data_IF_668041421923
#
_entry.id   IF_668041421923
#
_cell.length_a   1.000
_cell.length_b   1.000
_cell.length_c   1.000
_cell.angle_alpha   90.00
_cell.angle_beta   90.00
_cell.angle_gamma   90.00
#
_symmetry.space_group_name_H-M   'P 1'
#
loop_
_entity.id
_entity.type
_entity.pdbx_description
1 polymer ?
#
# COMPACT_ATOMS: atom_id res chain seq x y z
N UNK A 1 8.29 -4.50 5.60
CA UNK A 1 8.66 -6.28 5.74
C UNK A 1 10.27 -5.38 5.22
N UNK A 2 10.65 -4.90 4.75
CA UNK A 2 12.06 -4.37 4.65
C UNK A 2 12.59 -3.78 5.53
N UNK A 3 11.61 -2.61 6.27
CA UNK A 3 11.97 -1.94 7.03
C UNK A 3 12.23 -2.91 8.52
N UNK A 4 11.25 -3.51 9.03
CA UNK A 4 11.53 -4.69 9.64
C UNK A 4 12.34 -5.62 10.09
N UNK A 5 13.15 -5.53 9.12
CA UNK A 5 13.99 -6.66 8.98
C UNK A 5 15.29 -6.13 8.62
N UNK A 6 15.55 -4.43 8.56
CA UNK A 6 16.85 -3.86 8.57
C UNK A 6 16.81 -2.61 9.91
N UNK A 7 15.73 -2.86 10.67
CA UNK A 7 15.56 -1.85 12.03
C UNK A 7 15.14 -2.57 12.82
N UNK A 8 15.33 -2.29 13.85
CA UNK A 8 14.87 -2.52 15.87
C UNK A 8 13.58 -2.33 15.62
N UNK A 9 13.40 -0.94 15.35
CA UNK A 9 11.80 -0.45 15.76
C UNK A 9 11.72 0.21 14.52
N UNK A 10 10.53 0.41 14.01
CA UNK A 10 9.88 1.17 13.09
C UNK A 10 8.69 1.93 13.10
N UNK A 11 8.41 2.73 12.43
CA UNK A 11 7.38 4.04 12.32
C UNK A 11 6.32 3.49 11.38
N UNK A 12 4.75 2.59 11.78
CA UNK A 12 4.17 2.71 10.50
C UNK A 12 3.05 3.61 10.44
N UNK A 13 3.94 4.39 8.95
CA UNK A 13 2.67 5.70 8.50
C UNK A 13 1.58 5.42 7.26
N UNK A 14 0.88 5.78 7.75
CA UNK A 14 0.12 6.64 6.50
C UNK A 14 0.07 8.00 6.23
N UNK A 15 0.27 8.65 5.30
CA UNK A 15 -0.46 9.98 5.44
C UNK A 15 -1.81 10.35 4.20
N UNK A 16 -2.76 11.14 4.77
CA UNK A 16 -3.36 11.40 4.09
C UNK A 16 -3.14 12.51 3.38
N UNK A 17 -2.76 12.43 2.18
CA UNK A 17 -2.37 13.31 1.07
C UNK A 17 -3.86 14.05 0.88
N UNK A 18 -4.04 15.47 0.97
CA UNK A 18 -5.43 16.34 0.90
C UNK A 18 -5.61 16.30 -0.74
N UNK A 19 -4.33 16.41 -1.46
CA UNK A 19 -4.34 16.24 -2.88
C UNK A 19 -5.62 15.23 -3.49
N UNK A 20 -4.95 13.92 -2.80
CA UNK A 20 -5.89 12.60 -2.96
C UNK A 20 -7.24 12.66 -2.67
N UNK A 21 -7.28 13.13 -1.34
CA UNK A 21 -8.47 13.17 -0.79
C UNK A 21 -9.80 13.93 -0.97
N UNK A 22 -9.20 15.23 -1.01
CA UNK A 22 -10.23 15.94 -1.97
C UNK A 22 -10.93 15.53 -3.08
N UNK A 23 -9.84 14.43 -4.24
CA UNK A 23 -10.65 14.43 -5.27
C UNK A 23 -11.30 13.03 -5.60
N UNK A 24 -11.63 12.12 -4.50
CA UNK A 24 -11.67 10.77 -3.83
C UNK A 24 -13.14 11.17 -3.46
N UNK A 25 -13.88 10.07 -4.47
CA UNK A 25 -15.61 9.85 -3.64
C UNK A 25 -15.94 9.49 -1.88
N UNK A 26 -17.18 9.62 -1.76
CA UNK A 26 -17.00 9.53 -0.48
C UNK A 26 -17.22 7.57 -0.48
N UNK A 27 -17.37 7.26 -1.00
CA UNK A 27 -17.43 5.16 -0.81
C UNK A 27 -15.79 4.87 -0.86
N UNK A 28 -15.39 5.32 -1.46
CA UNK A 28 -13.77 4.84 -1.37
C UNK A 28 -13.09 5.37 -0.09
N UNK A 29 -13.61 6.94 0.31
CA UNK A 29 -12.99 7.42 1.65
C UNK A 29 -13.54 6.73 2.97
N UNK A 30 -14.86 6.23 2.87
CA UNK A 30 -15.61 5.44 3.93
C UNK A 30 -15.02 4.42 3.93
N UNK A 31 -14.56 3.79 2.96
CA UNK A 31 -13.76 1.95 2.68
C UNK A 31 -12.63 2.83 3.32
N UNK A 32 -11.92 3.61 3.20
CA UNK A 32 -10.20 3.71 3.40
C UNK A 32 -10.37 4.17 4.87
N UNK A 33 -11.26 4.84 5.26
CA UNK A 33 -11.14 5.00 7.18
C UNK A 33 -11.51 4.13 7.67
N UNK A 34 -12.04 2.71 7.27
CA UNK A 34 -12.77 1.73 7.97
C UNK A 34 -11.05 0.64 7.88
N UNK A 35 -10.67 0.57 6.33
CA UNK A 35 -9.26 0.03 6.00
C UNK A 35 -8.44 0.65 7.17
N UNK A 36 -8.24 1.61 7.45
CA UNK A 36 -7.00 2.03 8.05
C UNK A 36 -6.86 1.89 9.38
N UNK A 37 -8.47 1.59 10.31
CA UNK A 37 -8.78 0.80 11.56
C UNK A 37 -8.54 -0.32 11.77
N UNK A 38 -8.84 -0.90 10.68
CA UNK A 38 -8.17 -2.43 10.63
C UNK A 38 -7.02 -2.65 10.85
N UNK A 39 -6.38 -2.25 10.31
CA UNK A 39 -4.74 -1.79 9.66
C UNK A 39 -4.17 -1.63 11.39
N UNK A 40 -4.50 -0.69 11.74
CA UNK A 40 -4.41 -0.15 12.92
C UNK A 40 -4.42 -1.09 14.16
N UNK A 41 -5.69 -1.92 14.03
CA UNK A 41 -5.76 -2.86 15.14
C UNK A 41 -5.08 -3.82 14.40
N UNK A 42 -3.96 -4.35 13.85
CA UNK A 42 -3.71 -5.36 13.17
C UNK A 42 -2.58 -5.14 13.72
N UNK A 43 -1.98 -3.80 13.64
CA UNK A 43 -0.41 -2.98 14.52
C UNK A 43 -0.65 -2.69 15.72
N UNK A 44 -1.59 -3.44 17.02
CA UNK A 44 -1.70 -3.05 17.78
C UNK A 44 -1.99 -1.59 18.36
N UNK A 45 -2.52 -0.81 17.16
CA UNK A 45 -3.14 0.45 17.44
C UNK A 45 -1.89 1.60 17.60
N UNK A 46 -1.14 0.78 16.98
CA UNK A 46 0.64 1.74 16.33
C UNK A 46 0.55 2.25 15.12
N UNK A 47 -0.56 2.56 14.50
CA UNK A 47 -0.34 3.12 12.96
C UNK A 47 -0.39 4.41 13.03
N UNK A 48 0.57 5.30 12.65
CA UNK A 48 0.67 6.69 12.99
C UNK A 48 -0.47 7.39 11.54
N UNK A 49 -1.80 8.10 11.54
CA UNK A 49 -2.47 8.41 10.64
C UNK A 49 -1.96 10.27 10.44
N UNK A 50 -1.35 10.15 9.51
CA UNK A 50 -0.90 11.36 9.42
C UNK A 50 -1.12 12.72 8.49
N UNK A 51 -1.92 14.03 8.51
CA UNK A 51 -2.44 14.79 7.18
C UNK A 51 -1.28 15.96 6.90
N UNK A 52 -1.32 15.44 5.88
CA UNK A 52 -0.32 16.89 4.82
C UNK A 52 0.50 16.29 3.50
N UNK A 53 1.55 17.05 3.22
CA UNK A 53 2.30 16.95 2.26
C UNK A 53 3.62 15.91 2.86
N UNK A 54 3.79 15.09 2.06
CA UNK A 54 4.61 14.18 2.12
C UNK A 54 6.00 14.15 2.81
N UNK A 55 6.44 15.44 2.26
CA UNK A 55 7.55 15.63 2.65
C UNK A 55 7.70 16.55 4.19
N UNK A 56 6.79 17.08 3.92
CA UNK A 56 7.00 18.02 5.57
C UNK A 56 6.31 16.89 6.53
N UNK A 57 5.63 15.99 6.35
CA UNK A 57 5.20 15.05 7.32
C UNK A 57 6.14 13.89 7.88
N UNK A 58 6.75 13.40 6.66
CA UNK A 58 8.26 13.02 6.40
C UNK A 58 9.63 13.23 7.36
N UNK A 59 9.57 14.59 7.30
CA UNK A 59 10.74 15.46 8.05
C UNK A 59 10.37 15.39 9.40
N UNK A 60 9.07 15.88 9.41
CA UNK A 60 8.67 16.04 11.15
C UNK A 60 8.58 14.32 11.90
N UNK A 61 8.39 13.13 11.15
CA UNK A 61 8.77 12.11 11.80
C UNK A 61 9.87 11.72 12.35
N UNK A 62 10.77 12.04 10.85
CA UNK A 62 12.51 11.44 11.08
C UNK A 62 12.68 12.76 12.38
N UNK A 63 12.02 13.32 12.67
CA UNK A 63 13.18 14.61 13.65
C UNK A 63 12.45 13.88 15.08
N UNK A 64 11.16 13.86 14.97
CA UNK A 64 10.79 13.34 16.30
C UNK A 64 10.83 12.06 17.06
N UNK A 65 11.18 11.11 15.60
CA UNK A 65 11.71 9.57 16.12
C UNK A 65 13.05 9.14 15.60
N UNK A 66 13.87 10.09 15.61
CA UNK A 66 15.05 9.51 15.07
C UNK A 66 15.03 8.77 13.87
N UNK A 67 14.40 8.89 12.90
CA UNK A 67 14.02 7.94 11.76
C UNK A 67 15.25 8.24 10.70
N UNK A 68 15.92 7.11 10.10
CA UNK A 68 17.20 6.91 9.28
C UNK A 68 17.27 6.87 7.83
N UNK A 69 15.86 6.39 7.95
CA UNK A 69 15.35 6.09 6.55
C UNK A 69 14.02 5.66 6.13
N UNK A 70 13.10 5.83 5.30
CA UNK A 70 11.99 5.94 4.88
C UNK A 70 12.08 4.46 3.57
N UNK A 71 11.24 2.99 3.92
CA UNK A 71 10.67 2.43 3.16
C UNK A 71 9.54 2.29 2.64
N UNK A 72 9.22 2.54 1.33
CA UNK A 72 7.89 2.22 0.36
C UNK A 72 8.01 0.96 -0.51
N UNK A 73 6.87 1.09 -1.46
CA UNK A 73 7.04 -0.07 -2.48
C UNK A 73 7.37 1.20 -3.55
N UNK A 74 7.60 0.50 -5.19
CA UNK A 74 8.23 1.53 -5.88
C UNK A 74 7.02 1.68 -5.94
N UNK A 75 6.53 3.36 -6.57
CA UNK A 75 5.56 3.48 -7.32
C UNK A 75 5.53 3.99 -8.71
N UNK A 76 4.95 3.51 -10.02
CA UNK A 76 4.83 3.51 -11.50
C UNK A 76 3.88 4.69 -11.76
N UNK A 77 2.99 4.54 -10.89
CA UNK A 77 2.27 5.68 -11.62
C UNK A 77 2.69 7.25 -11.66
N UNK A 78 2.12 7.90 -12.49
CA UNK A 78 2.86 9.54 -12.54
C UNK A 78 2.92 10.65 -11.17
N UNK A 79 1.94 10.14 -10.69
CA UNK A 79 1.63 11.17 -9.35
C UNK A 79 2.13 10.67 -8.44
N UNK A 80 2.08 9.37 -8.05
CA UNK A 80 2.83 8.53 -7.16
C UNK A 80 4.58 8.61 -7.56
N UNK A 81 5.23 8.23 -8.49
CA UNK A 81 6.23 8.51 -9.13
C UNK A 81 6.95 9.79 -8.48
N UNK A 82 5.94 10.62 -9.23
CA UNK A 82 6.61 12.26 -8.74
C UNK A 82 6.68 12.57 -7.38
N UNK A 83 5.75 12.56 -6.52
CA UNK A 83 6.08 12.35 -4.87
C UNK A 83 7.15 11.89 -4.50
N UNK A 84 7.35 10.50 -4.95
CA UNK A 84 8.58 9.86 -4.61
C UNK A 84 9.78 10.72 -4.70
N UNK A 85 10.09 11.15 -5.90
CA UNK A 85 11.15 12.38 -6.06
C UNK A 85 11.19 12.89 -5.63
N UNK A 86 10.21 13.97 -5.07
CA UNK A 86 10.02 15.20 -4.14
C UNK A 86 11.09 14.76 -3.13
N UNK A 87 10.40 13.89 -2.43
CA UNK A 87 10.76 13.39 -0.76
C UNK A 87 12.32 12.72 -0.93
N UNK A 88 12.75 12.57 -2.31
CA UNK A 88 14.44 12.10 -2.36
C UNK A 88 15.05 13.60 -2.86
N UNK A 89 14.43 14.28 -3.14
CA UNK A 89 15.39 15.59 -3.87
C UNK A 89 15.08 16.87 -2.69
N UNK A 90 14.29 16.28 -1.08
CA UNK A 90 13.96 17.05 0.10
C UNK A 90 15.20 16.66 0.82
N UNK A 91 16.04 15.34 0.59
CA UNK A 91 17.06 14.74 0.96
C UNK A 91 16.51 13.61 2.34
N UNK A 92 15.66 13.38 2.02
CA UNK A 92 15.04 12.18 2.62
C UNK A 92 15.60 10.83 1.97
N UNK A 93 16.42 10.08 3.16
CA UNK A 93 17.00 8.63 2.45
C UNK A 93 15.53 8.10 1.75
N UNK A 94 15.31 7.65 0.66
CA UNK A 94 14.37 6.75 0.53
C UNK A 94 14.54 5.40 0.03
N UNK A 95 14.31 4.34 0.74
CA UNK A 95 14.31 3.43 -0.16
C UNK A 95 13.09 2.44 -0.30
N UNK A 96 13.16 2.19 -1.67
CA UNK A 96 11.85 1.36 -2.44
C UNK A 96 12.43 -0.55 -2.82
N UNK A 97 11.64 -0.77 -2.02
CA UNK A 97 11.14 -2.22 -2.23
C UNK A 97 10.25 -2.89 -3.04
N UNK A 98 10.25 -3.46 -3.62
CA UNK A 98 9.33 -4.28 -4.36
C UNK A 98 8.36 -3.41 -5.19
N UNK A 99 7.30 -3.47 -5.47
CA UNK A 99 6.19 -2.97 -6.30
C UNK A 99 4.93 -3.32 -5.65
N UNK A 100 3.69 -2.59 -6.21
CA UNK A 100 1.92 -3.22 -5.88
C UNK A 100 2.00 -4.13 -7.56
N UNK A 101 3.13 -4.16 -8.10
CA UNK A 101 2.70 -5.62 -9.01
C UNK A 101 3.12 -6.79 -8.64
N UNK A 102 2.88 -7.86 -9.06
CA UNK A 102 3.34 -9.30 -9.23
C UNK A 102 4.52 -9.65 -10.03
N UNK A 103 4.97 -8.49 -11.31
CA UNK A 103 5.67 -8.51 -12.19
C UNK A 103 6.25 -6.73 -12.26
N UNK A 104 7.22 -6.53 -11.76
CA UNK A 104 7.15 -4.86 -11.84
C UNK A 104 7.18 -4.67 -13.55
N UNK A 105 6.95 -3.04 -13.92
CA UNK A 105 6.89 -2.55 -15.28
C UNK A 105 8.00 -2.76 -16.15
N UNK A 106 8.26 -3.10 -16.91
CA UNK A 106 9.37 -3.15 -17.49
C UNK A 106 9.94 -4.02 -17.94
N UNK A 107 9.84 -5.37 -16.58
CA UNK A 107 10.46 -6.85 -16.32
C UNK A 107 10.13 -7.72 -17.32
N UNK A 108 9.23 -7.26 -18.21
CA UNK A 108 9.09 -8.07 -19.51
C UNK A 108 9.08 -7.63 -20.68
N UNK A 109 9.98 -7.79 -21.59
CA UNK A 109 10.43 -7.02 -22.74
C UNK A 109 11.15 -8.67 -23.68
N UNK A 110 10.75 -7.89 -25.46
CA UNK A 110 11.16 -9.04 -26.05
C UNK A 110 12.65 -9.37 -26.31
N UNK A 111 13.16 -9.87 -26.81
CA UNK A 111 14.41 -10.29 -27.19
C UNK A 111 15.61 -9.46 -27.42
N UNK A 112 14.90 -8.18 -28.58
CA UNK A 112 15.01 -7.19 -28.83
C UNK A 112 15.11 -5.74 -28.21
N UNK A 113 14.85 -6.45 -26.41
CA UNK A 113 14.58 -4.94 -25.62
C UNK A 113 13.30 -4.10 -25.10
N UNK A 114 12.44 -4.43 -26.59
CA UNK A 114 11.80 -3.35 -26.80
C UNK A 114 10.14 -4.09 -26.27
N UNK A 115 9.01 -2.93 -25.75
CA UNK A 115 7.87 -3.55 -25.25
C UNK A 115 7.14 -4.24 -26.19
N UNK A 116 6.62 -5.13 -25.74
CA UNK A 116 5.19 -6.13 -26.18
C UNK A 116 4.27 -4.93 -26.76
N UNK A 117 3.53 -5.23 -28.08
CA UNK A 117 2.28 -3.74 -28.22
C UNK A 117 0.95 -5.09 -28.03
N UNK A 118 1.33 -6.46 -28.12
CA UNK A 118 0.25 -7.06 -28.16
C UNK A 118 -0.09 -8.19 -27.14
N UNK A 119 -1.61 -8.18 -26.08
CA UNK A 119 -1.49 -8.72 -25.27
C UNK A 119 -1.45 -10.48 -24.79
N UNK A 120 -1.10 -10.92 -26.04
CA UNK A 120 -1.27 -12.84 -26.45
C UNK A 120 0.50 -13.23 -26.12
N UNK A 121 1.01 -12.40 -26.63
CA UNK A 121 2.86 -12.82 -26.90
C UNK A 121 4.02 -12.12 -25.12
N UNK A 122 2.74 -11.17 -24.96
CA UNK A 122 3.12 -10.27 -23.49
C UNK A 122 2.51 -11.08 -22.57
N UNK A 123 1.37 -11.71 -22.34
CA UNK A 123 0.86 -12.27 -21.19
C UNK A 123 1.99 -13.85 -21.35
N UNK A 124 1.99 -14.20 -22.40
CA UNK A 124 2.58 -15.76 -22.23
C UNK A 124 4.33 -15.39 -21.46
N UNK A 125 5.14 -14.53 -22.14
CA UNK A 125 6.06 -13.91 -21.54
C UNK A 125 6.42 -13.49 -20.36
N UNK A 126 5.16 -13.10 -19.93
CA UNK A 126 4.60 -12.61 -18.11
C UNK A 126 4.78 -13.95 -17.38
N UNK A 127 3.61 -14.84 -17.83
CA UNK A 127 3.40 -16.03 -17.29
C UNK A 127 5.15 -16.82 -17.07
N UNK A 128 5.63 -17.02 -18.01
CA UNK A 128 7.15 -17.81 -18.08
C UNK A 128 8.02 -16.60 -17.82
N UNK A 129 8.19 -15.53 -17.37
CA UNK A 129 9.02 -15.08 -16.06
C UNK A 129 8.54 -15.07 -15.17
N UNK A 130 7.34 -15.07 -14.25
CA UNK A 130 6.88 -15.62 -13.31
C UNK A 130 7.17 -14.83 -12.07
N UNK A 131 6.36 -14.40 -10.88
CA UNK A 131 6.89 -14.12 -9.94
C UNK A 131 7.32 -14.65 -8.87
N UNK A 132 7.50 -13.48 -7.92
CA UNK A 132 8.06 -13.76 -6.48
C UNK A 132 6.91 -14.75 -5.46
N UNK A 133 7.07 -15.66 -4.90
CA UNK A 133 6.13 -16.18 -3.47
C UNK A 133 6.38 -14.80 -2.54
N UNK A 134 4.66 -15.02 -2.09
CA UNK A 134 4.24 -13.99 -1.25
C UNK A 134 5.09 -13.96 0.05
N UNK A 135 6.14 -12.80 0.47
CA UNK A 135 6.67 -12.74 2.01
C UNK A 135 6.06 -13.02 3.15
N UNK A 136 6.51 -14.39 3.88
CA UNK A 136 5.64 -14.20 5.56
C UNK A 136 5.29 -12.83 6.21
N UNK A 137 4.51 -13.16 6.83
CA UNK A 137 4.26 -12.30 7.84
C UNK A 137 5.20 -12.09 8.73
N UNK A 138 5.75 -11.02 9.48
CA UNK A 138 6.23 -10.96 10.52
C UNK A 138 5.49 -11.45 12.07
N UNK A 139 6.57 -12.50 12.68
CA UNK A 139 6.05 -13.01 14.03
C UNK A 139 5.77 -12.03 14.65
N UNK A 140 6.50 -10.92 14.60
CA UNK A 140 6.70 -9.44 15.74
C UNK A 140 6.88 -8.40 14.89
N UNK A 141 6.48 -7.15 15.19
CA UNK A 141 6.28 -5.75 14.61
C UNK A 141 6.88 -5.22 15.95
N UNK A 142 8.31 -4.37 15.96
CA UNK A 142 8.03 -3.44 17.02
C UNK A 142 8.24 -2.23 16.44
N UNK A 143 7.18 -1.49 16.65
CA UNK A 143 6.30 -0.20 16.13
C UNK A 143 6.45 1.14 17.67
N UNK A 144 7.14 1.59 16.76
CA UNK A 144 6.64 2.88 17.85
C UNK A 144 5.33 3.11 18.32
N UNK A 145 4.89 3.53 19.29
CA UNK A 145 3.49 3.85 19.73
C UNK A 145 3.38 5.49 19.19
N UNK A 146 2.13 5.75 18.39
CA UNK A 146 1.75 6.77 18.14
C UNK A 146 1.30 8.04 19.19
N UNK A 147 1.74 9.30 19.27
CA UNK A 147 0.89 10.67 19.99
C UNK A 147 -0.21 10.39 19.52
N UNK A 148 -1.14 11.00 20.05
CA UNK A 148 -2.53 11.51 20.36
C UNK A 148 -2.51 12.30 18.81
N UNK A 149 -1.65 13.15 18.40
CA UNK A 149 -1.64 14.23 17.21
C UNK A 149 -1.05 13.44 16.49
N UNK A 150 -0.98 11.83 16.12
CA UNK A 150 -0.73 11.12 15.26
C UNK A 150 -1.88 10.56 14.72
N UNK A 151 -2.92 10.59 15.32
CA UNK A 151 -3.55 9.75 15.23
C UNK A 151 -4.90 10.36 14.83
N UNK A 152 -4.99 10.86 13.77
CA UNK A 152 -5.85 11.31 13.00
C UNK A 152 -6.66 10.79 11.78
N UNK A 153 -7.08 9.45 12.57
CA UNK A 153 -8.23 8.65 11.65
C UNK A 153 -9.05 9.39 11.20
N UNK A 154 -9.70 9.50 10.06
CA UNK A 154 -10.93 10.14 9.57
C UNK A 154 -11.89 9.38 9.67
N UNK A 155 -13.36 10.24 10.02
CA UNK A 155 -14.57 9.68 10.41
C UNK A 155 -15.20 9.98 8.52
N UNK A 156 -15.23 8.92 7.98
CA UNK A 156 -16.07 9.45 6.64
C UNK A 156 -17.80 8.40 6.84
N UNK A 157 -18.28 8.95 7.01
CA UNK A 157 -19.29 8.45 6.97
C UNK A 157 -19.73 7.31 5.62
N UNK A 158 -20.68 6.67 5.91
CA UNK A 158 -21.05 5.62 4.93
C UNK A 158 -21.98 6.61 3.96
N UNK A 159 -22.19 6.50 2.57
CA UNK A 159 -23.22 6.99 1.88
C UNK A 159 -24.21 6.73 1.84
N UNK A 160 -25.42 7.51 1.89
CA UNK A 160 -26.74 6.70 2.20
C UNK A 160 -27.04 5.53 0.75
N UNK A 161 -27.58 4.37 1.28
CA UNK A 161 -27.90 2.95 0.54
C UNK A 161 -26.62 2.53 0.06
N UNK A 162 -25.26 3.25 0.19
CA UNK A 162 -24.14 1.95 -0.09
C UNK A 162 -23.93 0.46 0.55
N UNK A 163 -23.58 -0.18 -0.37
CA UNK A 163 -23.34 -1.39 0.75
C UNK A 163 -21.65 -1.48 0.09
N UNK A 164 -20.55 -1.73 1.38
CA UNK A 164 -19.29 -1.63 0.73
C UNK A 164 -18.85 -2.80 1.27
N UNK A 165 -17.98 -3.89 0.75
CA UNK A 165 -17.44 -5.19 1.66
C UNK A 165 -16.98 -4.66 3.30
N UNK A 166 -17.23 -5.40 4.34
CA UNK A 166 -15.93 -5.34 5.41
C UNK A 166 -14.26 -4.96 4.99
N UNK A 167 -14.20 -3.95 5.94
CA UNK A 167 -12.62 -3.59 5.43
C UNK A 167 -11.63 -4.24 6.30
N UNK A 168 -10.45 -4.23 5.80
CA UNK A 168 -9.35 -5.62 6.54
C UNK A 168 -9.13 -6.75 5.83
N UNK A 169 -8.05 -6.89 5.76
CA UNK A 169 -7.18 -8.34 5.43
C UNK A 169 -7.77 -9.49 6.06
N UNK A 170 -8.39 -9.47 7.47
CA UNK A 170 -8.91 -10.84 7.54
C UNK A 170 -10.42 -10.75 7.34
N UNK A 171 -11.52 -9.82 7.03
CA UNK A 171 -12.30 -9.98 5.97
C UNK A 171 -11.92 -10.33 4.89
N UNK A 172 -10.97 -9.49 3.82
CA UNK A 172 -10.50 -10.34 2.17
C UNK A 172 -10.46 -11.27 2.60
N UNK A 173 -9.53 -12.44 3.27
CA UNK A 173 -9.10 -13.07 3.28
C UNK A 173 -10.21 -14.54 3.72
N UNK A 174 -11.38 -13.86 4.47
CA UNK A 174 -12.65 -14.85 4.61
C UNK A 174 -13.25 -14.73 3.15
N UNK A 175 -13.72 -13.60 2.70
CA UNK A 175 -14.41 -13.28 1.38
C UNK A 175 -13.37 -14.38 0.19
N UNK A 176 -12.21 -14.26 0.19
CA UNK A 176 -11.14 -14.99 -0.41
C UNK A 176 -11.64 -16.55 -0.63
N UNK A 177 -11.97 -17.00 0.53
CA UNK A 177 -12.21 -18.25 1.09
C UNK A 177 -13.15 -18.73 0.91
N UNK A 178 -14.12 -18.12 0.94
CA UNK A 178 -15.70 -18.42 0.43
C UNK A 178 -15.76 -18.67 -1.18
N UNK A 179 -15.24 -17.39 -1.76
CA UNK A 179 -14.93 -17.47 -3.15
C UNK A 179 -14.57 -18.81 -3.96
N UNK A 180 -13.83 -18.67 -3.28
CA UNK A 180 -12.29 -20.32 -3.55
C UNK A 180 -13.74 -21.50 -4.13
N UNK A 181 -14.60 -21.43 -3.09
CA UNK A 181 -15.56 -22.53 -2.88
C UNK A 181 -16.20 -22.83 -4.08
N UNK A 182 -16.79 -21.64 -4.63
CA UNK A 182 -17.66 -21.49 -5.86
C UNK A 182 -16.96 -21.12 -7.22
N UNK A 183 -15.26 -21.14 -6.91
CA UNK A 183 -14.51 -20.85 -8.32
C UNK A 183 -14.95 -21.44 -9.65
N UNK A 184 -15.02 -22.34 -9.56
CA UNK A 184 -15.74 -23.76 -10.83
C UNK A 184 -16.89 -23.42 -11.30
N UNK A 185 -17.76 -22.93 -10.51
CA UNK A 185 -18.92 -22.65 -10.66
C UNK A 185 -19.28 -21.17 -11.26
N UNK A 186 -18.99 -20.21 -10.17
CA UNK A 186 -18.25 -18.97 -10.99
C UNK A 186 -17.84 -18.47 -12.06
N UNK A 187 -16.78 -19.84 -12.39
CA UNK A 187 -16.18 -18.96 -14.14
C UNK A 187 -17.13 -19.58 -15.15
N UNK A 188 -17.84 -19.84 -14.64
CA UNK A 188 -18.77 -20.80 -15.70
C UNK A 188 -20.18 -19.93 -16.19
N UNK A 189 -20.16 -18.93 -15.15
CA UNK A 189 -21.12 -17.76 -15.67
C UNK A 189 -20.78 -16.20 -16.52
N UNK A 190 -19.42 -16.53 -16.79
CA UNK A 190 -19.01 -15.75 -17.28
C UNK A 190 -19.24 -16.07 -19.19
#
# INVERSE_FOLDING_TARGET
LAAIAESDEIVPVFILDPTLINETGNKRLAYLGRSLRALDESLDNKLHVMVGDQVDVLKELIERYGATSVHISTEYEPYGAARDLRVEEAGINLTRTGSPYAVAPGRVRKPDETNYRVYTPFYKAWVAHGWRAPVAAPKKINAVTPTDSDRNFPDWPMPDGAVLAQAGEAAALKRWAEYKKDLNTGLNKY
#
